data_IF_641224158323
#
_entry.id   IF_641224158323
#
_cell.length_a   1.000
_cell.length_b   1.000
_cell.length_c   1.000
_cell.angle_alpha   90.00
_cell.angle_beta   90.00
_cell.angle_gamma   90.00
#
_symmetry.space_group_name_H-M   'P 1'
#
loop_
_entity.id
_entity.type
_entity.pdbx_description
1 polymer ?
#
# COMPACT_ATOMS: atom_id res chain seq x y z
N UNK A 1 3.31 11.07 -15.49
CA UNK A 1 3.70 10.29 -15.38
C UNK A 1 2.72 9.78 -14.05
N UNK A 2 2.79 8.44 -14.53
CA UNK A 2 1.77 7.66 -14.12
C UNK A 2 2.29 7.07 -12.98
N UNK A 3 0.98 7.68 -11.87
CA UNK A 3 1.07 6.82 -10.08
C UNK A 3 -0.10 5.51 -9.96
N UNK A 4 0.26 4.69 -10.97
CA UNK A 4 -1.01 3.54 -10.89
C UNK A 4 -0.08 2.28 -11.05
N UNK A 5 -0.73 1.55 -10.49
CA UNK A 5 0.00 -0.01 -10.51
C UNK A 5 0.00 -0.36 -12.16
N UNK A 6 1.05 -1.59 -12.00
CA UNK A 6 1.29 -1.98 -13.53
C UNK A 6 -0.05 -3.06 -13.60
N UNK A 7 -0.58 -2.78 -14.67
CA UNK A 7 -1.72 -3.94 -15.80
C UNK A 7 -1.50 -5.42 -15.00
N UNK A 8 -0.28 -6.01 -15.41
CA UNK A 8 0.40 -7.16 -15.11
C UNK A 8 -0.21 -7.55 -13.38
N UNK A 9 0.46 -6.81 -12.64
CA UNK A 9 0.18 -6.30 -11.10
C UNK A 9 -1.05 -6.64 -10.46
N UNK A 10 -2.07 -5.66 -10.95
CA UNK A 10 -3.52 -5.31 -10.81
C UNK A 10 -3.79 -6.74 -11.26
N UNK A 11 -4.00 -7.34 -12.06
CA UNK A 11 -4.52 -8.78 -12.81
C UNK A 11 -4.25 -9.51 -11.70
N UNK A 12 -2.51 -9.87 -11.37
CA UNK A 12 -2.38 -11.02 -10.37
C UNK A 12 -3.24 -10.56 -9.19
N UNK A 13 -3.95 -9.94 -8.59
CA UNK A 13 -4.70 -9.19 -7.06
C UNK A 13 -5.75 -9.76 -7.59
N UNK A 14 -6.44 -9.53 -8.69
CA UNK A 14 -7.53 -9.80 -9.12
C UNK A 14 -7.72 -11.48 -9.71
N UNK A 15 -6.71 -12.21 -9.75
CA UNK A 15 -6.68 -13.75 -9.93
C UNK A 15 -6.52 -14.10 -8.70
N UNK A 16 -6.07 -13.87 -7.39
CA UNK A 16 -5.80 -14.14 -6.16
C UNK A 16 -7.52 -13.89 -5.44
N UNK A 17 -8.47 -12.68 -5.71
CA UNK A 17 -9.23 -12.18 -5.14
C UNK A 17 -10.29 -13.24 -5.55
N UNK A 18 -10.14 -13.97 -6.68
CA UNK A 18 -11.59 -14.87 -7.62
C UNK A 18 -11.38 -16.38 -7.30
N UNK A 19 -10.04 -16.28 -6.59
CA UNK A 19 -10.37 -17.83 -5.98
C UNK A 19 -10.91 -17.67 -4.48
N UNK A 20 -10.75 -16.88 -4.15
CA UNK A 20 -11.82 -16.53 -2.82
C UNK A 20 -10.98 -17.25 -1.94
N UNK A 21 -9.57 -16.89 -1.51
CA UNK A 21 -9.05 -16.94 -0.66
C UNK A 21 -8.73 -15.64 0.23
N UNK A 22 -8.38 -15.61 1.71
CA UNK A 22 -8.24 -14.12 2.26
C UNK A 22 -6.56 -14.02 1.56
N UNK A 23 -6.32 -12.70 1.20
CA UNK A 23 -5.26 -12.06 0.49
C UNK A 23 -4.62 -10.94 2.02
N UNK A 24 -3.37 -11.26 1.65
CA UNK A 24 -2.84 -10.04 2.31
C UNK A 24 -1.10 -9.67 0.98
N UNK A 25 -1.52 -8.14 1.05
CA UNK A 25 -1.01 -7.99 -0.74
C UNK A 25 0.46 -6.89 0.07
N UNK A 26 1.69 -7.25 -0.21
CA UNK A 26 2.52 -6.98 -0.52
C UNK A 26 3.33 -5.89 -1.38
N UNK A 27 3.06 -4.45 -1.09
CA UNK A 27 3.02 -3.73 -2.21
C UNK A 27 5.21 -2.90 -1.97
N UNK A 28 5.78 -3.65 -3.22
CA UNK A 28 6.89 -3.06 -3.36
C UNK A 28 7.21 -1.70 -4.27
N UNK A 29 7.10 -0.70 -3.74
CA UNK A 29 7.59 0.70 -4.51
C UNK A 29 8.00 1.75 -4.11
N UNK A 30 8.67 2.66 -5.00
CA UNK A 30 9.82 3.59 -4.28
C UNK A 30 9.11 4.61 -3.74
N UNK A 31 7.75 4.46 -4.42
CA UNK A 31 6.28 5.88 -4.00
C UNK A 31 5.38 5.24 -3.72
N UNK A 32 4.05 6.24 -3.12
CA UNK A 32 2.66 6.26 -3.24
C UNK A 32 2.06 5.63 -4.40
N UNK A 33 1.47 4.54 -4.91
CA UNK A 33 0.90 4.30 -5.98
C UNK A 33 -0.70 4.59 -5.96
N UNK A 34 -1.13 4.95 -7.09
CA UNK A 34 -3.21 4.93 -6.88
C UNK A 34 -3.26 3.30 -7.04
N UNK A 35 -3.93 2.91 -5.95
CA UNK A 35 -3.98 1.40 -5.81
C UNK A 35 -5.23 1.39 -6.55
N UNK A 36 -5.91 2.17 -6.94
CA UNK A 36 -7.35 1.39 -7.67
C UNK A 36 -8.17 0.51 -7.12
N UNK A 37 -8.79 -0.51 -7.79
CA UNK A 37 -9.69 -1.76 -6.58
C UNK A 37 -9.10 -2.90 -6.00
N UNK A 38 -7.51 -2.22 -5.88
CA UNK A 38 -6.31 -3.41 -4.98
C UNK A 38 -7.08 -2.85 -3.38
N UNK A 39 -6.68 -2.21 -2.91
CA UNK A 39 -6.96 -2.07 -1.40
C UNK A 39 -8.62 -2.64 -0.74
N UNK A 40 -9.50 -2.17 -1.72
CA UNK A 40 -10.64 -3.12 -1.59
C UNK A 40 -10.52 -4.89 -1.60
N UNK A 41 -10.09 -5.03 -2.31
CA UNK A 41 -9.62 -6.33 -2.82
C UNK A 41 -8.60 -7.60 -1.71
N UNK A 42 -7.84 -7.01 -1.17
CA UNK A 42 -6.96 -7.21 -0.21
C UNK A 42 -7.82 -7.22 1.55
N UNK A 43 -7.60 -8.31 2.37
CA UNK A 43 -8.04 -7.80 4.00
C UNK A 43 -6.60 -7.11 4.27
N UNK A 44 -5.23 -7.72 3.79
CA UNK A 44 -4.36 -6.79 3.97
C UNK A 44 -3.57 -5.80 3.25
N UNK A 45 -2.95 -4.93 3.46
CA UNK A 45 -2.00 -4.03 2.91
C UNK A 45 -1.04 -3.92 3.64
N UNK A 46 0.30 -3.96 3.18
CA UNK A 46 1.79 -3.78 3.65
C UNK A 46 2.25 -2.93 2.57
N UNK A 47 2.78 -1.51 3.21
CA UNK A 47 3.51 -0.62 1.86
C UNK A 47 5.24 -1.08 2.36
N UNK A 48 5.88 -2.19 2.03
CA UNK A 48 7.46 -2.53 1.81
C UNK A 48 8.29 -1.21 1.72
N UNK A 49 7.84 -0.57 0.88
CA UNK A 49 8.75 0.36 -0.25
C UNK A 49 10.14 -0.49 -0.70
N UNK A 50 11.10 -0.23 -0.70
CA UNK A 50 12.38 -0.79 -1.49
C UNK A 50 13.27 -1.40 -0.47
N UNK A 51 13.00 -2.55 0.26
CA UNK A 51 13.42 -3.71 0.97
C UNK A 51 14.71 -3.71 0.63
N UNK A 52 15.16 -4.06 -0.91
CA UNK A 52 16.57 -4.72 -1.40
C UNK A 52 16.33 -6.30 -0.75
N UNK A 53 17.60 -6.74 -0.35
CA UNK A 53 18.23 -8.05 0.64
C UNK A 53 17.55 -8.57 1.85
N UNK A 54 16.63 -7.05 2.26
CA UNK A 54 16.12 -7.43 3.51
C UNK A 54 14.47 -7.86 3.51
N UNK A 55 14.39 -8.70 2.86
CA UNK A 55 13.42 -9.29 3.18
C UNK A 55 12.37 -10.16 3.95
N UNK A 56 13.60 -10.28 5.14
CA UNK A 56 13.75 -10.81 6.35
C UNK A 56 12.57 -9.93 7.30
N UNK A 57 12.87 -8.92 7.27
CA UNK A 57 11.71 -7.94 7.84
C UNK A 57 10.62 -7.52 7.62
N UNK A 58 10.40 -7.92 6.57
CA UNK A 58 8.58 -7.95 5.94
C UNK A 58 8.08 -9.60 6.25
N UNK A 59 8.60 -10.48 6.46
CA UNK A 59 8.41 -11.89 7.06
C UNK A 59 8.27 -11.66 8.54
N UNK A 60 8.52 -10.90 9.13
CA UNK A 60 8.81 -10.69 10.66
C UNK A 60 7.39 -10.29 11.23
N UNK A 61 7.21 -9.04 10.40
CA UNK A 61 6.46 -7.96 10.35
C UNK A 61 5.04 -9.14 9.81
N UNK A 62 4.54 -9.85 8.75
CA UNK A 62 3.93 -10.55 8.25
C UNK A 62 3.51 -11.96 9.32
N UNK A 63 4.12 -12.59 9.75
CA UNK A 63 4.13 -13.54 10.82
C UNK A 63 4.24 -13.12 12.06
N UNK A 64 4.00 -11.94 12.70
CA UNK A 64 4.38 -11.50 14.15
C UNK A 64 5.28 -11.44 15.07
N UNK A 65 6.66 -11.89 14.28
CA UNK A 65 7.40 -11.81 15.33
C UNK A 65 8.23 -10.05 15.34
N UNK A 66 7.64 -9.28 14.75
CA UNK A 66 8.00 -7.83 14.80
C UNK A 66 6.59 -7.33 14.45
N UNK A 67 5.86 -5.77 15.61
CA UNK A 67 4.93 -5.40 15.29
C UNK A 67 5.10 -3.79 14.01
N UNK A 68 4.44 -3.84 13.39
CA UNK A 68 4.52 -2.87 12.33
C UNK A 68 4.25 -1.50 13.54
N UNK A 69 5.40 -0.56 13.09
CA UNK A 69 5.44 0.88 13.84
C UNK A 69 5.37 2.18 13.26
N UNK A 70 5.49 1.84 11.34
CA UNK A 70 5.67 2.15 10.48
C UNK A 70 4.57 3.63 10.41
N UNK A 71 5.04 4.65 9.93
CA UNK A 71 4.07 5.79 10.11
C UNK A 71 4.38 6.63 8.55
N UNK A 72 3.16 6.69 7.82
CA UNK A 72 3.65 6.99 6.34
C UNK A 72 4.05 8.84 6.75
N UNK A 73 5.83 9.05 5.94
CA UNK A 73 6.15 10.72 5.60
C UNK A 73 5.60 10.99 4.34
N UNK A 74 4.54 10.80 3.50
CA UNK A 74 3.91 11.30 2.67
C UNK A 74 2.42 11.26 2.83
N UNK A 75 1.19 11.81 2.33
CA UNK A 75 0.37 11.48 2.01
C UNK A 75 -0.13 11.08 0.97
N UNK A 76 -1.10 9.16 1.64
CA UNK A 76 -0.99 8.59 0.06
C UNK A 76 -2.12 9.04 -0.85
N UNK A 77 -2.55 9.23 -1.88
CA UNK A 77 -3.12 9.81 -2.75
C UNK A 77 -4.33 8.30 -3.01
N UNK A 78 -6.10 9.10 -3.01
CA UNK A 78 -6.76 8.15 -3.61
C UNK A 78 -6.77 7.63 -5.13
N UNK A 79 -5.96 9.06 -5.51
CA UNK A 79 -6.28 8.56 -7.32
C UNK A 79 -4.97 9.80 -7.53
N UNK A 80 -4.19 9.25 -8.99
CA UNK A 80 -2.79 10.12 -9.53
C UNK A 80 -3.32 11.39 -9.75
N UNK A 81 -4.82 12.21 -9.48
CA UNK A 81 -4.98 13.42 -9.13
C UNK A 81 -5.47 13.90 -8.27
N UNK A 82 -5.48 13.52 -7.26
CA UNK A 82 -5.78 13.85 -5.72
C UNK A 82 -4.92 14.74 -5.47
N UNK A 83 -4.66 15.77 -4.86
CA UNK A 83 -4.38 16.67 -3.78
C UNK A 83 -3.74 16.06 -2.93
N UNK A 84 -2.28 16.33 -2.35
CA UNK A 84 -1.53 15.35 -1.71
C UNK A 84 -0.61 16.14 -1.00
N UNK A 85 -0.73 17.58 -0.82
CA UNK A 85 -0.16 18.03 0.27
C UNK A 85 -0.54 18.44 1.28
N UNK A 86 0.35 18.42 2.73
CA UNK A 86 -1.04 19.00 3.96
C UNK A 86 -0.90 20.33 3.25
N UNK A 87 -2.34 20.81 3.41
CA UNK A 87 -2.39 22.44 3.47
C UNK A 87 -2.82 22.40 1.99
N UNK A 88 -2.98 21.39 1.03
CA UNK A 88 -3.61 21.83 -0.39
C UNK A 88 -5.22 21.95 -0.19
N UNK A 89 -5.82 23.17 -0.93
CA UNK A 89 -7.11 23.38 -0.83
C UNK A 89 -7.41 21.61 -1.02
N UNK A 90 -8.96 21.37 -0.53
CA UNK A 90 -9.62 19.88 -1.24
C UNK A 90 -8.88 19.17 -0.36
N UNK A 91 -7.69 19.04 0.75
CA UNK A 91 -6.74 18.19 1.11
C UNK A 91 -7.54 17.00 1.09
N UNK A 92 -8.11 15.57 0.73
CA UNK A 92 -8.91 14.42 0.86
C UNK A 92 -7.41 13.12 0.30
N UNK A 93 -6.56 12.91 0.83
CA UNK A 93 -5.71 11.25 0.86
C UNK A 93 -6.58 10.15 1.29
N UNK A 94 -5.83 9.04 0.22
CA UNK A 94 -6.54 7.76 1.16
C UNK A 94 -6.22 7.82 2.20
N UNK A 95 -4.85 7.78 3.05
CA UNK A 95 -4.12 7.38 4.23
C UNK A 95 -3.03 9.05 3.98
N UNK A 96 -3.46 9.40 5.13
CA UNK A 96 -3.28 10.97 5.22
C UNK A 96 -0.98 10.93 5.99
N UNK A 97 -0.37 11.87 6.18
CA UNK A 97 0.65 11.82 6.52
C UNK A 97 0.60 11.04 8.24
N UNK A 98 1.43 10.63 8.37
CA UNK A 98 1.22 10.23 9.92
C UNK A 98 0.65 8.86 10.52
N UNK A 99 -0.15 8.34 8.82
CA UNK A 99 -1.15 7.28 9.08
C UNK A 99 -0.63 5.67 9.36
N UNK A 100 -0.32 5.05 10.01
CA UNK A 100 -0.03 3.50 10.07
C UNK A 100 -0.57 2.63 11.05
N UNK A 101 -0.55 1.73 10.90
CA UNK A 101 -1.81 0.67 11.69
C UNK A 101 -0.71 -0.26 12.73
N UNK A 102 -1.05 -0.51 13.48
CA UNK A 102 -0.06 -1.93 14.74
C UNK A 102 -0.70 -2.71 14.88
N UNK A 103 -0.73 -3.94 15.64
CA UNK A 103 -1.22 -4.72 15.49
C UNK A 103 -1.86 -4.63 17.17
#
# INVERSE_FOLDING_TARGET
>A
LELKLAPEDAATVAAVEKAGVPMAVVLLSGRPLDLGDVLGQAEALVAAWLPGTEGDGISDVLFGDAGPTGKLSFSWPRSSTTPVNVGDPNYDPLFPFGFGLTY
#
